data_IF_579261853881
#
_entry.id   IF_579261853881
#
_cell.length_a   1.000
_cell.length_b   1.000
_cell.length_c   1.000
_cell.angle_alpha   90.00
_cell.angle_beta   90.00
_cell.angle_gamma   90.00
#
_symmetry.space_group_name_H-M   'P 1'
#
loop_
_entity.id
_entity.type
_entity.pdbx_description
1 polymer ?
#
# COMPACT_ATOMS: atom_id res chain seq x y z
N UNK A 1 -29.30 7.34 17.90
CA UNK A 1 -30.15 7.41 16.74
C UNK A 1 -29.85 7.38 15.17
N UNK A 2 -29.09 7.96 14.58
CA UNK A 2 -27.92 7.48 13.55
C UNK A 2 -27.22 5.83 13.78
N UNK A 3 -26.76 5.53 14.35
CA UNK A 3 -26.27 4.17 14.61
C UNK A 3 -27.38 3.15 14.39
N UNK A 4 -28.54 3.51 14.87
CA UNK A 4 -29.88 2.16 14.62
C UNK A 4 -30.47 2.46 12.75
N UNK A 5 -30.06 3.45 12.28
CA UNK A 5 -30.48 4.07 10.84
C UNK A 5 -28.95 3.27 9.94
N UNK A 6 -27.87 3.62 10.66
CA UNK A 6 -27.03 2.59 9.73
C UNK A 6 -27.01 1.29 10.13
N UNK A 7 -27.21 0.33 11.25
CA UNK A 7 -27.60 -1.12 11.48
C UNK A 7 -28.40 -1.51 10.59
N UNK A 8 -29.31 -0.75 10.46
CA UNK A 8 -30.73 -0.76 9.37
C UNK A 8 -30.72 -1.15 8.13
N UNK A 9 -29.45 -0.31 7.49
CA UNK A 9 -29.26 0.17 6.36
C UNK A 9 -27.94 -0.93 5.80
N UNK A 10 -27.09 -1.53 6.78
CA UNK A 10 -26.27 -2.43 6.51
C UNK A 10 -26.70 -3.96 6.65
N UNK A 11 -27.83 -4.08 7.47
CA UNK A 11 -28.88 -5.76 7.33
C UNK A 11 -29.53 -5.47 6.42
N UNK A 12 -29.73 -5.01 5.75
CA UNK A 12 -30.25 -4.90 4.29
C UNK A 12 -29.56 -4.86 3.32
N UNK A 13 -28.54 -4.07 2.87
CA UNK A 13 -27.54 -4.36 1.71
C UNK A 13 -26.74 -5.74 2.09
N UNK A 14 -26.36 -6.33 3.32
CA UNK A 14 -25.22 -7.08 3.61
C UNK A 14 -25.72 -8.31 4.70
N UNK A 15 -26.91 -9.26 4.65
CA UNK A 15 -27.71 -9.58 5.40
C UNK A 15 -27.11 -10.71 5.69
N UNK A 16 -26.02 -11.38 5.14
CA UNK A 16 -25.39 -12.35 5.57
C UNK A 16 -24.14 -12.13 6.28
N UNK A 17 -23.78 -10.52 6.72
CA UNK A 17 -22.87 -10.68 7.33
C UNK A 17 -22.66 -10.15 8.62
N UNK A 18 -21.67 -10.46 9.47
CA UNK A 18 -21.65 -10.36 10.72
C UNK A 18 -21.00 -8.40 11.42
N UNK A 19 -22.36 -7.37 11.00
CA UNK A 19 -21.76 -6.10 10.83
C UNK A 19 -22.67 -5.58 11.85
N UNK A 20 -22.12 -5.14 12.73
CA UNK A 20 -22.49 -3.89 14.10
C UNK A 20 -22.03 -2.27 13.97
N UNK A 21 -22.84 -1.66 14.27
CA UNK A 21 -22.64 0.00 14.33
C UNK A 21 -22.51 -0.07 15.96
N UNK A 22 -21.40 0.73 15.91
CA UNK A 22 -20.96 0.74 17.52
C UNK A 22 -20.68 2.23 17.88
N UNK A 23 -20.40 2.52 19.12
CA UNK A 23 -20.18 4.18 19.54
C UNK A 23 -19.07 3.67 20.29
N UNK A 24 -17.71 4.47 19.82
CA UNK A 24 -16.43 3.67 20.22
C UNK A 24 -15.46 5.16 20.75
N UNK A 25 -15.46 5.07 21.62
CA UNK A 25 -14.85 6.30 22.15
C UNK A 25 -15.10 7.76 21.40
N UNK A 26 -16.66 7.87 21.46
CA UNK A 26 -17.45 8.90 21.07
C UNK A 26 -17.84 9.11 19.61
N UNK A 27 -17.40 7.91 18.84
CA UNK A 27 -17.26 7.96 17.67
C UNK A 27 -17.92 6.76 17.09
N UNK A 28 -18.78 7.22 16.12
CA UNK A 28 -19.56 5.98 15.25
C UNK A 28 -18.56 5.27 14.57
N UNK A 29 -18.49 3.64 14.93
CA UNK A 29 -17.65 2.88 14.16
C UNK A 29 -18.25 1.46 13.33
N UNK A 30 -18.32 0.88 12.69
CA UNK A 30 -18.90 0.14 11.77
C UNK A 30 -17.79 -1.02 11.87
N UNK A 31 -18.53 -1.91 12.82
CA UNK A 31 -17.63 -3.41 13.36
C UNK A 31 -18.05 -4.29 12.37
N UNK A 32 -17.09 -5.06 11.15
CA UNK A 32 -17.23 -6.32 10.40
C UNK A 32 -16.64 -7.19 11.27
N UNK A 33 -17.51 -7.99 12.03
CA UNK A 33 -17.15 -9.32 12.89
C UNK A 33 -16.70 -10.73 12.36
N UNK A 34 -17.35 -10.91 11.12
CA UNK A 34 -17.33 -12.08 10.60
C UNK A 34 -15.58 -11.90 9.63
N UNK A 35 -14.97 -11.18 9.59
CA UNK A 35 -14.02 -10.49 8.84
C UNK A 35 -12.88 -9.39 9.33
N UNK A 36 -11.72 -10.00 9.15
CA UNK A 36 -10.79 -8.89 9.51
C UNK A 36 -9.66 -8.62 8.50
N UNK A 37 -9.58 -7.39 7.90
CA UNK A 37 -8.84 -6.70 6.62
C UNK A 37 -7.59 -6.61 7.73
N UNK A 38 -6.60 -7.00 8.06
CA UNK A 38 -5.32 -6.73 8.12
C UNK A 38 -4.77 -5.59 7.49
N UNK A 39 -4.09 -4.25 8.14
CA UNK A 39 -3.37 -2.94 7.67
C UNK A 39 -2.09 -3.71 7.70
N UNK A 40 -1.50 -4.11 8.72
CA UNK A 40 0.04 -5.29 8.83
C UNK A 40 0.19 -6.45 9.48
N UNK A 41 1.17 -7.19 8.56
CA UNK A 41 1.77 -8.17 9.64
C UNK A 41 3.18 -8.25 9.67
N UNK A 42 3.38 -8.92 11.57
CA UNK A 42 4.42 -8.15 12.13
C UNK A 42 5.40 -9.63 11.84
N UNK A 43 6.78 -9.04 11.38
CA UNK A 43 7.99 -10.16 11.35
C UNK A 43 8.03 -10.43 12.20
N UNK A 44 8.13 -12.16 12.03
CA UNK A 44 8.64 -13.25 13.22
C UNK A 44 7.40 -13.91 13.90
N UNK A 45 7.74 -14.85 14.84
CA UNK A 45 6.68 -15.29 16.03
C UNK A 45 6.85 -14.89 17.02
N UNK A 46 5.54 -14.54 18.02
CA UNK A 46 5.80 -14.29 19.35
C UNK A 46 4.45 -15.08 20.35
N UNK A 47 5.04 -14.68 21.41
CA UNK A 47 4.52 -15.59 22.38
C UNK A 47 2.88 -15.16 22.52
N UNK A 48 1.94 -15.58 23.50
CA UNK A 48 0.93 -15.10 24.02
C UNK A 48 0.94 -13.77 24.87
N UNK A 49 2.28 -13.80 26.08
CA UNK A 49 2.34 -12.48 26.70
C UNK A 49 2.58 -11.72 25.92
N UNK A 50 3.93 -11.06 24.28
CA UNK A 50 4.20 -10.49 23.85
C UNK A 50 3.39 -9.98 22.42
N UNK A 51 2.06 -11.27 22.36
CA UNK A 51 0.76 -10.22 21.61
C UNK A 51 -0.16 -8.97 22.91
N UNK A 52 -0.09 -9.66 23.58
CA UNK A 52 -0.83 -8.89 24.68
C UNK A 52 -0.07 -7.94 25.22
N UNK A 53 1.11 -7.70 24.93
CA UNK A 53 2.03 -6.06 25.16
C UNK A 53 1.75 -5.95 23.71
N UNK A 54 2.09 -6.75 22.87
CA UNK A 54 1.82 -5.27 21.29
C UNK A 54 0.50 -5.02 21.31
N UNK A 55 -0.65 -5.72 21.60
CA UNK A 55 -2.10 -5.28 21.41
C UNK A 55 -2.32 -3.99 21.97
N UNK A 56 -1.56 -3.42 23.72
CA UNK A 56 -1.53 -2.43 23.84
C UNK A 56 -1.59 -1.28 23.22
N UNK A 57 -0.47 -1.22 22.44
CA UNK A 57 -0.44 -0.08 21.52
C UNK A 57 -1.99 0.24 20.20
N UNK A 58 -2.30 -0.48 19.77
CA UNK A 58 -3.84 -0.51 19.52
C UNK A 58 -4.82 0.00 19.94
N UNK A 59 -5.26 0.50 21.33
CA UNK A 59 -6.10 0.53 21.69
C UNK A 59 -7.34 -0.10 21.34
N UNK A 60 -7.07 -1.70 21.15
CA UNK A 60 -8.12 -2.70 20.62
C UNK A 60 -8.08 -3.84 21.21
N UNK A 61 -8.82 -4.84 21.04
CA UNK A 61 -9.00 -6.16 21.36
C UNK A 61 -8.06 -7.01 20.25
N UNK A 62 -7.69 -8.28 21.24
CA UNK A 62 -6.96 -9.20 20.21
C UNK A 62 -7.74 -10.69 20.65
N UNK A 63 -7.71 -11.28 19.48
CA UNK A 63 -7.79 -12.78 19.51
C UNK A 63 -7.03 -13.33 18.52
N UNK A 64 -7.01 -14.55 19.21
CA UNK A 64 -6.19 -16.26 18.74
C UNK A 64 -6.75 -16.95 18.26
N UNK A 65 -6.35 -18.14 17.16
CA UNK A 65 -6.25 -18.69 16.34
C UNK A 65 -6.11 -19.76 15.52
N UNK A 66 -5.91 -20.14 14.75
CA UNK A 66 -5.42 -21.25 13.84
C UNK A 66 -5.61 -20.53 12.57
N UNK A 67 -4.92 -20.25 11.52
CA UNK A 67 -5.72 -20.14 10.44
C UNK A 67 -4.61 -21.85 9.05
N UNK A 68 -5.61 -22.70 8.64
CA UNK A 68 -4.79 -23.72 7.92
C UNK A 68 -4.11 -22.87 7.15
N UNK A 69 -2.72 -23.95 6.88
CA UNK A 69 -1.66 -23.51 6.32
C UNK A 69 -0.89 -22.19 6.65
N UNK A 70 -0.76 -21.39 7.66
CA UNK A 70 0.07 -20.16 7.96
C UNK A 70 0.64 -21.04 9.92
N UNK A 71 -0.59 -21.12 10.22
CA UNK A 71 -0.47 -22.00 11.64
C UNK A 71 -0.94 -21.58 12.60
N UNK A 72 -0.60 -21.22 13.82
CA UNK A 72 -0.79 -20.08 14.86
C UNK A 72 -1.07 -18.47 14.59
N UNK A 73 -2.18 -17.92 15.10
CA UNK A 73 -2.47 -16.45 14.16
C UNK A 73 -3.34 -15.74 15.71
N UNK A 74 -2.53 -14.58 15.80
CA UNK A 74 -3.15 -14.07 16.77
C UNK A 74 -3.98 -12.34 15.64
N UNK A 75 -4.88 -11.41 16.00
CA UNK A 75 -5.34 -10.34 15.53
C UNK A 75 -5.08 -9.27 16.39
N UNK A 76 -4.53 -8.55 16.50
CA UNK A 76 -4.70 -7.37 17.36
C UNK A 76 -5.08 -5.73 16.93
N UNK A 77 -6.01 -5.07 18.02
CA UNK A 77 -6.24 -3.97 17.40
C UNK A 77 -7.77 -4.18 17.09
N UNK A 78 -8.48 -5.22 16.98
CA UNK A 78 -9.82 -5.76 17.10
C UNK A 78 -10.92 -4.29 17.78
N UNK A 79 -11.86 -4.48 17.17
CA UNK A 79 -13.10 -3.28 17.88
C UNK A 79 -13.91 -3.59 18.33
N UNK A 80 -13.91 -5.06 18.59
CA UNK A 80 -15.06 -6.31 19.39
C UNK A 80 -14.14 -7.52 19.64
N UNK A 81 -14.03 -7.64 21.03
CA UNK A 81 -13.40 -8.85 21.67
C UNK A 81 -14.25 -10.14 21.33
N UNK A 82 -15.32 -10.17 20.85
CA UNK A 82 -16.48 -11.11 20.56
C UNK A 82 -16.57 -11.20 19.21
N UNK A 83 -15.63 -10.52 18.55
CA UNK A 83 -16.00 -10.76 16.58
C UNK A 83 -15.82 -11.95 16.52
N UNK A 84 -17.02 -12.87 15.98
CA UNK A 84 -17.15 -13.87 15.53
C UNK A 84 -16.24 -14.10 14.33
N UNK A 85 -15.16 -14.15 14.01
CA UNK A 85 -14.00 -13.74 12.75
C UNK A 85 -13.86 -15.15 12.32
N UNK A 86 -14.54 -15.31 10.77
CA UNK A 86 -14.47 -16.72 10.32
C UNK A 86 -13.38 -16.70 9.10
N UNK A 87 -13.19 -15.37 8.71
CA UNK A 87 -12.01 -15.02 7.56
C UNK A 87 -11.22 -13.59 8.13
N UNK A 88 -9.63 -14.10 7.61
CA UNK A 88 -8.56 -12.86 7.73
C UNK A 88 -8.28 -12.44 6.16
N UNK A 89 -8.44 -11.36 5.79
CA UNK A 89 -7.88 -10.41 4.81
C UNK A 89 -6.58 -10.33 4.96
N UNK A 90 -5.29 -10.84 4.64
CA UNK A 90 -3.93 -10.61 4.75
C UNK A 90 -3.45 -9.58 4.16
N UNK A 91 -2.79 -8.81 5.16
CA UNK A 91 -1.75 -7.63 4.42
C UNK A 91 -1.09 -8.14 3.13
N UNK A 92 -0.79 -7.09 2.32
CA UNK A 92 -0.89 -7.38 1.05
C UNK A 92 1.24 -6.65 1.11
N UNK A 93 1.96 -7.96 0.27
CA UNK A 93 3.31 -7.85 0.39
C UNK A 93 3.63 -6.76 -0.78
N UNK A 94 4.95 -5.92 -0.19
CA UNK A 94 4.85 -4.59 -0.58
C UNK A 94 4.87 -4.85 -2.58
N UNK A 95 4.90 -3.83 -3.21
CA UNK A 95 4.52 -4.04 -4.71
C UNK A 95 3.41 -5.29 -5.30
N UNK A 96 2.91 -5.81 -4.52
CA UNK A 96 1.84 -6.71 -4.68
C UNK A 96 0.43 -6.28 -4.72
N UNK A 97 -0.60 -6.67 -5.91
CA UNK A 97 -1.99 -6.40 -5.82
C UNK A 97 -2.55 -6.76 -4.24
N UNK A 98 -3.42 -6.07 -4.00
CA UNK A 98 -4.19 -6.51 -2.91
C UNK A 98 -4.48 -8.09 -2.34
N UNK A 99 -4.17 -8.65 -1.28
CA UNK A 99 -4.18 -10.24 -1.52
C UNK A 99 -5.64 -10.35 -0.78
N UNK A 100 -6.78 -10.84 -2.23
CA UNK A 100 -7.58 -11.46 -1.84
C UNK A 100 -7.87 -12.90 -0.88
N UNK A 101 -7.16 -13.16 -0.86
CA UNK A 101 -6.90 -14.51 0.07
C UNK A 101 -7.46 -14.34 1.22
N UNK A 102 -8.68 -14.86 1.33
CA UNK A 102 -8.97 -15.15 2.88
C UNK A 102 -8.50 -16.02 3.32
N UNK A 103 -7.94 -16.17 4.38
CA UNK A 103 -7.87 -17.33 5.47
C UNK A 103 -8.74 -17.88 6.35
N UNK A 104 -8.78 -18.86 6.39
CA UNK A 104 -10.23 -19.00 7.26
C UNK A 104 -9.45 -19.10 8.79
N UNK A 105 -9.96 -18.30 10.03
CA UNK A 105 -9.65 -18.19 10.95
C UNK A 105 -10.45 -19.34 11.77
N UNK A 106 -10.02 -19.93 12.41
CA UNK A 106 -10.29 -21.01 14.34
C UNK A 106 -9.82 -20.66 15.01
N UNK A 107 -10.83 -19.57 16.09
CA UNK A 107 -10.57 -19.16 17.20
C UNK A 107 -10.37 -20.18 18.13
N UNK A 108 -9.28 -19.56 18.53
CA UNK A 108 -8.97 -21.11 19.88
C UNK A 108 -9.42 -20.44 21.57
N UNK A 109 -9.85 -21.60 22.55
CA UNK A 109 -10.34 -21.26 23.55
C UNK A 109 -9.53 -20.28 24.28
N UNK A 110 -9.58 -19.08 25.50
CA UNK A 110 -8.16 -18.99 25.88
C UNK A 110 -7.54 -19.82 26.52
N UNK A 111 -7.50 -20.58 27.21
CA UNK A 111 -6.41 -21.92 27.80
C UNK A 111 -5.95 -22.30 26.53
N UNK A 112 -6.69 -22.67 25.69
CA UNK A 112 -5.73 -23.09 24.40
C UNK A 112 -4.67 -21.96 24.05
N UNK A 113 -4.95 -20.72 23.65
CA UNK A 113 -4.67 -19.71 23.12
C UNK A 113 -3.28 -19.78 24.55
N UNK A 114 -3.19 -19.48 25.52
CA UNK A 114 -1.99 -19.33 26.46
C UNK A 114 -0.96 -20.56 26.20
N UNK A 115 -1.15 -21.81 25.86
CA UNK A 115 -0.30 -22.58 25.56
C UNK A 115 0.60 -22.42 24.10
N UNK A 116 0.28 -21.60 23.46
CA UNK A 116 0.90 -21.58 21.61
C UNK A 116 1.62 -20.76 22.01
N UNK A 117 3.04 -20.91 22.03
CA UNK A 117 4.24 -19.73 21.62
C UNK A 117 4.74 -19.02 20.22
N UNK A 118 4.03 -19.16 19.25
CA UNK A 118 4.62 -18.90 17.97
C UNK A 118 3.58 -18.57 17.03
N UNK A 119 2.54 -17.30 17.54
CA UNK A 119 1.70 -16.73 16.92
C UNK A 119 2.74 -15.63 15.66
N UNK A 120 1.98 -16.05 14.27
CA UNK A 120 1.78 -14.84 13.32
C UNK A 120 1.17 -13.70 13.83
N UNK A 121 1.18 -12.64 14.03
CA UNK A 121 0.66 -11.52 14.27
C UNK A 121 0.36 -10.52 13.34
N UNK A 122 -0.90 -10.43 12.90
CA UNK A 122 -1.69 -9.23 11.93
C UNK A 122 -2.46 -8.00 13.20
N UNK A 123 -2.39 -6.98 12.82
CA UNK A 123 -2.82 -6.01 13.24
C UNK A 123 -3.76 -5.16 12.07
N UNK A 124 -4.87 -4.35 13.07
CA UNK A 124 -5.84 -3.77 12.26
C UNK A 124 -5.85 -2.20 12.65
N UNK A 125 -5.19 -1.98 13.72
CA UNK A 125 -5.00 -0.53 14.60
C UNK A 125 -3.35 -0.08 14.73
N UNK A 126 -2.77 0.80 15.32
CA UNK A 126 -1.88 0.86 16.50
C UNK A 126 -0.37 0.77 15.04
N UNK A 127 -0.81 1.20 13.94
CA UNK A 127 0.68 1.21 13.07
C UNK A 127 1.40 1.79 12.97
N UNK A 128 1.46 3.06 13.53
CA UNK A 128 2.24 4.35 13.84
C UNK A 128 2.81 4.10 15.11
N UNK A 129 2.03 4.01 15.55
CA UNK A 129 2.45 3.40 17.67
C UNK A 129 3.49 2.20 17.79
N UNK A 130 3.09 1.05 17.06
CA UNK A 130 4.13 -0.25 16.74
C UNK A 130 5.28 0.37 15.74
N UNK A 131 5.68 1.21 15.10
CA UNK A 131 6.43 1.66 14.27
C UNK A 131 8.39 1.49 14.36
N UNK A 132 8.42 2.28 15.76
CA UNK A 132 9.38 2.13 16.27
C UNK A 132 9.60 1.42 17.34
N UNK A 133 8.79 -0.08 17.33
CA UNK A 133 8.58 -1.07 18.18
C UNK A 133 9.15 -2.71 17.43
N UNK A 134 8.55 -2.42 16.32
CA UNK A 134 8.43 -3.57 15.59
C UNK A 134 9.11 -3.59 14.72
N UNK A 135 9.49 -4.56 13.76
CA UNK A 135 9.89 -5.00 11.95
C UNK A 135 8.42 -5.06 11.36
N UNK A 136 7.61 -4.49 10.57
CA UNK A 136 6.97 -5.18 9.61
C UNK A 136 6.97 -5.80 8.49
N UNK A 137 6.28 -7.18 8.46
CA UNK A 137 6.99 -8.17 7.24
C UNK A 137 5.75 -7.40 5.68
N UNK A 138 4.82 -7.22 6.18
CA UNK A 138 3.45 -6.66 5.05
C UNK A 138 2.74 -5.74 5.83
N UNK A 139 2.71 -4.33 4.83
CA UNK A 139 1.74 -3.60 4.90
C UNK A 139 0.88 -2.96 3.77
N UNK A 140 -0.30 -2.81 4.46
CA UNK A 140 -1.36 -2.42 3.50
C UNK A 140 -1.32 -1.56 2.56
N UNK A 141 -1.28 -1.32 1.52
CA UNK A 141 -0.75 -0.16 0.34
C UNK A 141 -1.39 1.50 0.99
N UNK A 142 -2.36 0.95 1.34
CA UNK A 142 -3.24 2.70 1.96
C UNK A 142 -2.27 2.97 3.05
N UNK A 143 -1.50 2.81 3.49
CA UNK A 143 -0.38 3.01 4.60
C UNK A 143 0.81 3.24 3.91
N UNK A 144 1.46 2.92 3.22
CA UNK A 144 2.48 2.81 1.98
C UNK A 144 2.83 4.33 2.13
N UNK A 145 3.84 4.77 2.48
CA UNK A 145 4.56 6.28 2.52
C UNK A 145 4.05 6.61 0.80
N UNK A 146 4.83 5.59 -0.28
CA UNK A 146 4.58 5.50 -1.41
C UNK A 146 3.06 6.09 -1.91
N UNK A 147 2.48 5.25 -2.13
CA UNK A 147 1.37 5.40 -2.12
C UNK A 147 0.66 6.53 -1.97
N UNK A 148 0.80 7.24 -0.44
CA UNK A 148 0.22 8.16 0.43
C UNK A 148 0.99 9.86 -0.25
N UNK A 149 2.09 9.19 -0.75
CA UNK A 149 2.87 10.58 -1.52
C UNK A 149 2.37 10.88 -3.26
N UNK A 150 2.22 9.56 -3.63
CA UNK A 150 1.34 9.83 -5.23
C UNK A 150 0.11 9.76 -4.95
N UNK A 151 -1.00 9.49 -4.96
CA UNK A 151 -1.93 9.46 -4.80
C UNK A 151 -2.55 10.12 -4.03
N UNK A 152 -2.38 10.58 -2.30
CA UNK A 152 -3.09 11.14 -1.15
C UNK A 152 -2.80 12.57 -1.11
N UNK A 153 -1.27 12.80 -1.38
CA UNK A 153 -0.36 13.72 -1.01
C UNK A 153 -0.92 15.28 -2.11
N UNK A 154 -1.20 16.09 -1.49
CA UNK A 154 -1.48 17.24 -2.81
C UNK A 154 0.01 18.25 -2.65
N UNK A 155 0.89 17.78 -1.66
CA UNK A 155 2.19 18.74 -1.52
C UNK A 155 3.06 18.71 -2.54
N UNK A 156 3.40 19.51 -2.78
CA UNK A 156 4.61 19.82 -4.24
C UNK A 156 5.85 19.03 -3.24
N UNK A 157 6.70 18.37 -4.41
CA UNK A 157 7.49 17.12 -4.37
C UNK A 157 8.59 16.83 -5.51
N UNK A 158 9.48 16.04 -5.16
CA UNK A 158 10.28 15.58 -6.64
C UNK A 158 9.29 14.06 -6.54
N UNK A 159 9.46 14.29 -7.87
CA UNK A 159 8.42 12.76 -8.67
C UNK A 159 9.68 11.92 -8.56
N UNK A 160 9.59 10.56 -7.93
CA UNK A 160 10.45 9.60 -7.77
C UNK A 160 9.61 8.29 -8.44
N UNK A 161 10.68 8.66 -9.73
CA UNK A 161 10.01 7.18 -10.63
C UNK A 161 10.57 5.52 -10.48
N UNK A 162 9.27 5.17 -10.06
CA UNK A 162 9.16 3.34 -9.91
C UNK A 162 9.44 2.73 -11.13
N UNK A 163 9.13 3.04 -12.19
CA UNK A 163 9.40 2.14 -13.04
C UNK A 163 9.99 3.22 -14.22
N UNK A 164 10.78 2.30 -15.25
CA UNK A 164 11.46 2.88 -16.89
C UNK A 164 11.21 1.87 -17.75
N UNK A 165 10.24 1.99 -18.62
CA UNK A 165 9.61 0.76 -20.20
C UNK A 165 11.56 0.90 -20.75
N UNK A 166 11.59 -0.27 -21.51
CA UNK A 166 12.26 -0.48 -22.48
C UNK A 166 12.75 0.81 -23.04
N UNK A 167 14.25 0.70 -23.68
CA UNK A 167 14.97 1.62 -24.26
C UNK A 167 14.37 2.29 -26.00
N UNK A 168 13.35 1.87 -26.06
CA UNK A 168 12.57 2.37 -26.86
C UNK A 168 12.36 4.24 -26.87
N UNK A 169 12.20 4.57 -27.86
CA UNK A 169 11.47 5.92 -27.66
C UNK A 169 10.15 5.81 -28.14
N UNK A 170 9.15 6.52 -28.08
CA UNK A 170 7.54 6.23 -28.05
C UNK A 170 7.24 7.51 -28.61
N UNK A 171 6.27 7.34 -29.60
CA UNK A 171 5.54 8.53 -30.03
C UNK A 171 4.69 9.23 -29.62
N UNK A 172 3.96 9.81 -29.16
CA UNK A 172 2.85 10.86 -28.99
C UNK A 172 1.88 9.95 -28.60
N UNK A 173 1.97 9.34 -30.51
CA UNK A 173 0.52 8.69 -29.91
C UNK A 173 0.82 7.32 -29.00
N UNK A 174 1.88 6.56 -29.35
CA UNK A 174 1.89 5.13 -28.77
C UNK A 174 1.66 5.73 -27.06
N UNK A 175 2.54 6.84 -26.61
CA UNK A 175 1.86 7.41 -25.12
C UNK A 175 0.78 7.06 -24.84
N UNK A 176 0.01 7.79 -25.45
CA UNK A 176 -1.37 8.13 -24.79
C UNK A 176 -2.25 6.83 -25.38
N UNK A 177 -1.74 6.10 -26.17
CA UNK A 177 -2.55 4.73 -26.36
C UNK A 177 -2.41 3.49 -25.08
N UNK A 178 -0.80 3.54 -25.06
CA UNK A 178 -0.41 3.08 -23.63
C UNK A 178 -1.25 3.76 -22.51
N UNK A 179 -1.10 4.62 -22.14
CA UNK A 179 -2.16 5.39 -20.96
C UNK A 179 -3.39 5.10 -20.69
N UNK A 180 -4.19 4.68 -21.89
CA UNK A 180 -5.77 4.62 -21.95
C UNK A 180 -6.04 2.98 -22.43
N UNK A 181 -5.40 1.99 -22.45
CA UNK A 181 -4.77 0.64 -22.93
C UNK A 181 -4.46 -0.08 -21.94
N UNK A 182 -4.11 -0.06 -20.96
CA UNK A 182 -3.38 -0.76 -19.93
C UNK A 182 -4.68 -2.11 -19.26
N UNK A 183 -4.44 -3.22 -19.24
CA UNK A 183 -4.96 -4.08 -18.69
C UNK A 183 -4.61 -4.25 -17.19
N UNK A 184 -3.62 -4.04 -16.68
CA UNK A 184 -3.20 -4.25 -15.71
C UNK A 184 -2.60 -3.22 -14.23
N UNK A 185 -3.41 -1.79 -14.90
CA UNK A 185 -3.20 -0.51 -13.92
C UNK A 185 -4.48 0.11 -13.88
N UNK A 186 -5.38 0.03 -12.70
CA UNK A 186 -5.93 1.41 -12.23
C UNK A 186 -5.32 2.35 -12.13
N UNK A 187 -4.53 2.66 -12.77
CA UNK A 187 -3.80 4.13 -13.44
C UNK A 187 -4.59 4.82 -14.04
N UNK A 188 -4.92 5.88 -13.55
CA UNK A 188 -5.70 6.87 -14.21
C UNK A 188 -4.84 6.96 -15.28
N UNK A 189 -6.33 7.16 -16.84
CA UNK A 189 -5.94 7.20 -18.03
C UNK A 189 -5.58 8.60 -18.59
N UNK A 190 -4.93 9.07 -17.36
CA UNK A 190 -4.38 10.24 -17.82
C UNK A 190 -2.30 9.92 -18.29
N UNK A 191 -2.12 11.03 -19.06
CA UNK A 191 -0.83 10.84 -18.98
C UNK A 191 -0.34 12.08 -19.37
N UNK A 192 0.56 12.52 -18.15
CA UNK A 192 1.76 13.84 -18.72
C UNK A 192 3.00 14.06 -19.62
N UNK A 193 3.31 14.87 -20.11
CA UNK A 193 4.25 14.65 -21.47
C UNK A 193 5.05 16.07 -20.67
N UNK A 194 6.18 15.83 -20.60
CA UNK A 194 7.87 16.78 -20.33
C UNK A 194 9.45 16.66 -20.68
N UNK A 195 9.80 18.13 -20.92
CA UNK A 195 10.76 18.13 -21.29
C UNK A 195 12.28 17.67 -19.99
N UNK A 196 12.61 17.02 -19.39
CA UNK A 196 13.63 17.18 -18.34
C UNK A 196 15.01 18.04 -18.95
N UNK A 197 15.69 18.48 -17.75
CA UNK A 197 16.79 19.79 -17.87
C UNK A 197 18.15 19.32 -18.86
N UNK A 198 18.14 18.02 -18.59
CA UNK A 198 18.88 17.39 -19.31
C UNK A 198 18.77 17.02 -21.22
N UNK A 199 16.80 17.57 -21.74
CA UNK A 199 16.88 17.57 -22.75
C UNK A 199 16.15 16.50 -23.21
N UNK A 200 15.87 15.70 -22.56
CA UNK A 200 15.17 13.99 -22.80
C UNK A 200 13.47 14.65 -22.82
N UNK A 201 12.97 13.97 -24.02
CA UNK A 201 11.28 13.93 -23.44
C UNK A 201 10.62 12.67 -22.99
N UNK A 202 9.73 13.10 -21.73
CA UNK A 202 9.43 12.19 -20.62
C UNK A 202 7.74 11.94 -20.87
N UNK A 203 7.07 10.89 -21.49
CA UNK A 203 5.85 10.25 -20.59
C UNK A 203 5.67 9.97 -19.44
N UNK A 204 4.57 10.56 -18.60
CA UNK A 204 4.32 10.28 -17.43
C UNK A 204 2.94 9.32 -17.21
N UNK A 205 2.31 8.54 -17.87
CA UNK A 205 0.91 7.47 -17.61
C UNK A 205 0.58 7.57 -15.77
N UNK A 206 -0.62 7.95 -16.17
CA UNK A 206 -1.17 8.05 -14.45
C UNK A 206 -0.56 9.41 -13.86
N UNK A 207 0.15 10.53 -14.20
CA UNK A 207 -0.01 11.91 -14.18
C UNK A 207 -0.82 12.75 -14.67
N UNK A 208 -1.88 13.52 -14.39
CA UNK A 208 -2.56 14.31 -14.47
C UNK A 208 -1.67 15.73 -15.14
N UNK A 209 -1.73 16.18 -16.13
CA UNK A 209 -0.98 17.45 -16.29
C UNK A 209 -1.57 18.42 -15.33
N UNK A 210 -2.65 18.32 -15.22
CA UNK A 210 -3.24 19.36 -13.90
C UNK A 210 -2.49 19.44 -12.57
N UNK A 211 -1.62 18.08 -12.40
CA UNK A 211 -1.34 18.11 -11.35
C UNK A 211 0.20 18.89 -11.55
N UNK A 212 0.85 19.28 -12.39
CA UNK A 212 2.38 19.42 -13.01
C UNK A 212 2.68 20.58 -11.42
N UNK A 213 2.16 21.49 -11.31
CA UNK A 213 2.23 22.22 -10.06
C UNK A 213 3.00 21.40 -8.88
N UNK A 214 2.36 20.50 -8.89
CA UNK A 214 3.32 19.80 -7.59
C UNK A 214 4.46 19.09 -8.12
N UNK A 215 4.59 19.01 -9.21
CA UNK A 215 6.44 18.56 -9.82
C UNK A 215 7.55 19.73 -9.28
N UNK A 216 8.33 19.44 -8.40
CA UNK A 216 9.26 20.11 -8.02
C UNK A 216 10.47 19.87 -8.92
N UNK A 217 10.93 18.69 -9.27
CA UNK A 217 11.87 18.08 -10.21
C UNK A 217 11.19 16.62 -10.55
N UNK A 218 11.85 16.22 -11.28
CA UNK A 218 12.34 14.56 -11.53
C UNK A 218 13.49 13.81 -10.74
N UNK A 219 13.20 12.54 -10.55
CA UNK A 219 14.50 11.66 -10.34
C UNK A 219 14.17 10.36 -10.98
N UNK A 220 14.81 10.08 -11.56
CA UNK A 220 15.23 8.92 -12.51
C UNK A 220 14.98 7.92 -11.54
N UNK A 221 14.75 6.37 -11.75
CA UNK A 221 14.66 5.35 -11.14
C UNK A 221 15.68 4.69 -10.65
N UNK A 222 15.81 4.53 -9.10
CA UNK A 222 16.87 4.16 -8.45
C UNK A 222 17.39 2.91 -8.11
N UNK A 223 17.59 1.88 -9.17
CA UNK A 223 17.88 0.34 -8.93
C UNK A 223 19.24 -0.14 -7.90
N UNK A 224 18.90 -1.16 -7.47
CA UNK A 224 19.30 -1.61 -6.53
C UNK A 224 21.30 -1.93 -6.47
N UNK A 225 21.85 -1.29 -5.44
CA UNK A 225 23.36 -1.48 -5.80
C UNK A 225 23.59 -0.02 -7.01
N UNK A 226 22.93 0.64 -7.49
CA UNK A 226 23.26 2.37 -7.81
C UNK A 226 23.05 3.28 -6.64
N UNK A 227 23.90 4.35 -7.23
CA UNK A 227 23.91 5.52 -6.36
C UNK A 227 22.38 6.18 -7.02
N UNK A 228 22.13 7.31 -5.65
CA UNK A 228 21.06 7.86 -5.78
C UNK A 228 20.88 8.52 -7.40
N UNK A 229 19.80 8.70 -8.12
CA UNK A 229 19.96 9.13 -9.14
C UNK A 229 19.89 10.86 -8.59
N UNK A 230 20.18 12.10 -9.66
CA UNK A 230 20.45 13.24 -8.93
C UNK A 230 18.58 13.82 -9.44
N UNK A 231 18.39 15.14 -8.98
CA UNK A 231 17.38 15.51 -9.40
C UNK A 231 17.32 16.55 -9.98
N UNK A 232 16.20 16.31 -11.55
CA UNK A 232 16.74 17.17 -12.79
C UNK A 232 15.49 18.12 -12.55
N UNK A 233 15.39 19.34 -13.03
CA UNK A 233 14.61 20.24 -13.62
C UNK A 233 13.08 19.29 -14.64
N UNK A 234 11.83 19.78 -14.38
CA UNK A 234 11.10 19.21 -15.29
C UNK A 234 10.37 20.41 -15.68
N UNK A 235 9.48 20.16 -17.06
CA UNK A 235 8.97 21.29 -17.46
C UNK A 235 8.08 20.63 -18.48
N UNK A 236 6.58 20.97 -18.15
CA UNK A 236 5.61 20.13 -18.45
C UNK A 236 4.95 20.56 -19.88
N UNK A 237 4.48 19.73 -20.93
CA UNK A 237 4.23 20.49 -22.19
C UNK A 237 2.54 20.16 -21.80
N UNK A 238 2.16 20.93 -22.88
CA UNK A 238 0.59 20.80 -23.31
C UNK A 238 0.29 19.46 -24.52
N UNK A 239 -0.68 18.59 -24.61
CA UNK A 239 -0.93 17.87 -25.95
C UNK A 239 -0.43 18.35 -27.15
N UNK A 240 -0.29 19.75 -27.65
CA UNK A 240 -0.53 20.42 -28.59
C UNK A 240 1.25 20.44 -28.50
N UNK A 241 2.29 20.77 -27.58
CA UNK A 241 3.00 20.92 -27.67
C UNK A 241 4.27 19.39 -27.90
N UNK A 242 3.62 18.12 -27.24
CA UNK A 242 4.18 17.08 -27.21
C UNK A 242 3.76 16.81 -28.05
N UNK A 243 2.50 16.78 -28.76
CA UNK A 243 2.53 16.13 -30.71
C UNK A 243 3.23 16.48 -31.35
N UNK A 244 4.47 17.17 -31.53
CA UNK A 244 5.19 17.66 -31.85
C UNK A 244 6.82 16.35 -32.00
N UNK A 245 7.07 15.87 -30.80
CA UNK A 245 8.00 14.82 -30.89
C UNK A 245 7.24 13.35 -30.68
N UNK A 246 8.78 12.76 -31.42
CA UNK A 246 8.49 11.21 -31.29
C UNK A 246 9.32 10.24 -30.71
N UNK A 247 10.18 10.95 -29.50
CA UNK A 247 11.49 10.75 -29.11
C UNK A 247 10.70 10.51 -27.53
N UNK A 248 9.71 10.18 -26.69
CA UNK A 248 9.75 9.60 -25.54
C UNK A 248 9.36 8.48 -24.65
N UNK A 249 10.68 9.01 -23.48
CA UNK A 249 10.72 7.89 -22.91
C UNK A 249 9.56 7.85 -21.82
N UNK A 250 9.25 6.36 -21.41
CA UNK A 250 7.62 6.18 -20.70
C UNK A 250 8.20 5.95 -19.25
N UNK A 251 8.18 6.22 -18.08
CA UNK A 251 8.29 6.28 -17.25
C UNK A 251 6.70 6.31 -15.75
N UNK A 252 6.94 5.25 -14.85
CA UNK A 252 5.55 5.06 -13.74
C UNK A 252 5.98 5.96 -12.81
N UNK A 253 5.07 7.07 -12.56
CA UNK A 253 5.66 7.92 -11.16
C UNK A 253 4.66 7.24 -10.38
N UNK A 254 3.23 6.87 -10.61
CA UNK A 254 2.42 6.70 -9.75
C UNK A 254 1.65 4.80 -9.80
N UNK A 255 1.63 4.96 -8.30
CA UNK A 255 0.66 3.12 -8.36
C UNK A 255 -0.58 3.44 -7.74
N UNK A 256 -1.54 4.75 -8.44
CA UNK A 256 -2.39 4.20 -7.93
C UNK A 256 -3.07 2.84 -8.17
N UNK A 257 -3.23 1.93 -6.98
CA UNK A 257 -3.59 0.74 -6.98
C UNK A 257 -2.70 0.06 -8.52
N UNK A 258 -2.15 -1.85 -7.95
CA UNK A 258 -1.79 -2.29 -8.27
C UNK A 258 -0.81 -2.19 -9.78
N UNK A 259 1.05 -2.74 -9.52
CA UNK A 259 1.96 -2.57 -10.01
C UNK A 259 3.31 -3.51 -9.48
N UNK A 260 2.57 -4.83 -9.52
CA UNK A 260 3.75 -5.42 -9.55
C UNK A 260 4.67 -5.72 -10.82
N UNK A 261 5.55 -4.81 -10.68
CA UNK A 261 6.60 -4.60 -12.08
C UNK A 261 6.79 -5.64 -12.82
N UNK A 262 6.33 -6.96 -12.55
CA UNK A 262 6.55 -8.35 -13.29
C UNK A 262 5.24 -8.16 -14.27
N UNK A 263 4.16 -7.49 -14.36
CA UNK A 263 2.93 -6.79 -14.91
C UNK A 263 2.89 -6.31 -16.34
N UNK A 264 4.24 -5.20 -15.66
CA UNK A 264 4.69 -3.80 -17.15
C UNK A 264 5.61 -5.07 -17.72
N UNK A 265 4.66 -4.44 -19.08
CA UNK A 265 5.43 -5.10 -20.58
C UNK A 265 6.56 -4.61 -20.58
N UNK A 266 8.12 -5.03 -21.17
CA UNK A 266 8.96 -4.66 -21.37
C UNK A 266 9.23 -3.35 -20.95
N UNK A 267 10.40 -3.40 -19.21
CA UNK A 267 10.64 -2.63 -18.53
C UNK A 267 12.06 -3.03 -18.56
N UNK A 268 13.02 -1.56 -18.64
CA UNK A 268 14.39 -1.81 -18.58
C UNK A 268 14.71 -1.29 -17.37
N UNK A 269 14.21 -0.60 -15.80
CA UNK A 269 14.55 -0.57 -14.79
C UNK A 269 13.18 -0.55 -14.39
N UNK A 270 13.42 -0.56 -12.90
CA UNK A 270 12.85 -0.86 -11.36
C UNK A 270 13.32 -0.65 -10.30
N UNK A 271 12.45 0.60 -9.55
CA UNK A 271 13.27 0.74 -8.38
C UNK A 271 13.81 -0.19 -7.38
N UNK A 272 14.24 -0.06 -6.96
CA UNK A 272 15.21 -0.94 -5.50
C UNK A 272 14.40 -1.58 -4.77
N UNK A 273 13.38 -0.86 -4.18
CA UNK A 273 12.12 -1.25 -3.21
C UNK A 273 11.18 -2.46 -3.54
N UNK A 274 11.46 -2.75 -4.70
CA UNK A 274 10.50 -4.10 -5.20
C UNK A 274 11.52 -5.60 -5.56
N UNK A 275 13.14 -5.03 -5.13
CA UNK A 275 14.05 -6.24 -4.78
C UNK A 275 13.62 -6.72 -4.05
N UNK A 276 13.44 -8.39 -4.24
CA UNK A 276 13.09 -9.35 -3.44
C UNK A 276 13.89 -9.35 -1.63
N UNK A 277 15.07 -8.74 -2.17
CA UNK A 277 16.33 -8.67 -0.84
C UNK A 277 16.13 -7.16 -0.31
N UNK A 278 14.95 -6.33 -0.66
CA UNK A 278 15.31 -4.98 -0.28
C UNK A 278 14.33 -5.17 1.59
N UNK A 279 15.58 -4.61 2.45
CA UNK A 279 15.30 -4.02 3.63
C UNK A 279 15.00 -2.68 3.94
N UNK A 280 13.22 -2.66 4.13
CA UNK A 280 12.80 -1.14 4.27
C UNK A 280 13.34 -0.79 5.99
N UNK A 281 14.12 -1.23 6.54
CA UNK A 281 14.60 -1.39 7.98
C UNK A 281 15.97 -1.08 7.47
N UNK A 282 16.35 -1.40 6.76
CA UNK A 282 17.99 -0.86 6.50
C UNK A 282 18.22 1.14 5.94
N UNK A 283 17.77 1.85 6.73
CA UNK A 283 18.22 3.02 7.24
C UNK A 283 18.99 3.07 7.85
N UNK A 284 19.38 4.72 8.13
CA UNK A 284 20.71 5.26 9.05
C UNK A 284 19.88 5.16 10.19
N UNK A 285 18.29 5.71 10.83
CA UNK A 285 18.15 5.51 11.84
C UNK A 285 17.35 4.48 12.13
N UNK A 286 16.95 3.17 11.47
CA UNK A 286 16.47 1.90 11.64
C UNK A 286 15.15 1.93 11.38
N UNK A 287 14.13 3.01 10.94
CA UNK A 287 13.13 3.07 10.69
C UNK A 287 12.80 2.30 8.88
N UNK A 288 11.20 2.03 9.89
CA UNK A 288 10.53 1.53 8.67
C UNK A 288 10.28 2.32 7.40
N UNK A 289 10.56 2.39 6.03
CA UNK A 289 10.80 3.34 4.86
C UNK A 289 9.42 3.29 4.52
N UNK A 290 8.51 2.59 4.68
CA UNK A 290 6.88 2.85 3.68
C UNK A 290 6.22 3.24 5.18
N UNK A 291 6.46 3.55 5.82
CA UNK A 291 5.69 4.39 6.95
C UNK A 291 5.92 5.91 7.15
N UNK A 292 4.64 6.96 6.97
CA UNK A 292 4.92 7.97 6.68
C UNK A 292 5.32 8.74 7.57
N UNK A 293 6.18 10.23 7.82
CA UNK A 293 6.63 11.18 8.64
C UNK A 293 8.05 10.17 9.34
N UNK A 294 8.31 10.01 8.18
CA UNK A 294 9.87 9.85 8.60
C UNK A 294 11.04 10.24 7.53
N UNK A 295 10.27 11.28 6.70
CA UNK A 295 11.30 12.55 6.33
C UNK A 295 11.58 13.71 6.39
#
# INVERSE_FOLDING_TARGET
MIEKILQKLYDEYYPDRDIQVLIVNGRVTLAINDTAQASYSIKGTYRYEEVQNLNQFTNGFVQYGLCPGDGPTAIIGLADPNANLKFILDASPYGKMPNTHSMIFNRYSDEDAKQVSNYTVYGLNGLLELADIVKFDKIHFSYDARYQEAVISQEPRVLKMNCKFDRFHYSYRECKYFATHQPYFEISNSVAFATLADGRHIALPGFSYDRKDEALGFRDVWESYCEEPPVLGINFMTDKEASQYDDFEIYIYDYSYLCDPSLVPRLAKVDRTFSSGFDFCKTTDGKDLRITGNF
#
